data_IF_702873881368
#
_entry.id   IF_702873881368
#
_cell.length_a   1.000
_cell.length_b   1.000
_cell.length_c   1.000
_cell.angle_alpha   90.00
_cell.angle_beta   90.00
_cell.angle_gamma   90.00
#
_symmetry.space_group_name_H-M   'P 1'
#
loop_
_entity.id
_entity.type
_entity.pdbx_description
1 polymer ?
#
# COMPACT_ATOMS: atom_id res chain seq x y z
N UNK A 1 46.93 43.60 -53.71
CA UNK A 1 46.08 42.90 -52.86
C UNK A 1 45.63 42.80 -51.01
N UNK A 2 44.89 42.75 -50.94
CA UNK A 2 43.96 43.70 -49.80
C UNK A 2 44.48 42.59 -48.45
N UNK A 3 44.87 43.18 -47.69
CA UNK A 3 45.19 42.92 -46.47
C UNK A 3 43.52 42.94 -45.31
N UNK A 4 42.79 42.52 -45.44
CA UNK A 4 41.57 42.50 -44.49
C UNK A 4 42.13 42.20 -42.79
N UNK A 5 41.83 43.35 -41.77
CA UNK A 5 41.97 43.23 -40.72
C UNK A 5 41.01 42.62 -40.36
N UNK A 6 40.93 41.36 -38.87
CA UNK A 6 39.97 40.51 -38.23
C UNK A 6 39.90 41.20 -36.83
N UNK A 7 38.60 41.81 -36.28
CA UNK A 7 38.68 42.42 -34.95
C UNK A 7 37.86 40.62 -34.23
N UNK A 8 38.43 40.60 -33.32
CA UNK A 8 37.65 39.50 -32.38
C UNK A 8 36.88 40.34 -31.26
N UNK A 9 35.66 40.27 -31.12
CA UNK A 9 34.99 40.74 -30.35
C UNK A 9 34.67 39.70 -29.26
N UNK A 10 35.40 40.07 -27.69
CA UNK A 10 35.08 38.94 -26.60
C UNK A 10 33.65 39.61 -25.99
N UNK A 11 32.93 38.41 -26.03
CA UNK A 11 31.26 39.04 -24.95
C UNK A 11 31.83 37.94 -23.31
N UNK A 12 31.95 39.08 -22.68
CA UNK A 12 31.36 38.56 -21.20
C UNK A 12 30.18 38.22 -21.26
N UNK A 13 29.87 36.55 -21.02
CA UNK A 13 28.39 36.53 -20.21
C UNK A 13 28.68 36.72 -18.53
N UNK A 14 28.12 37.53 -18.30
CA UNK A 14 27.26 37.18 -17.16
C UNK A 14 26.16 36.43 -16.89
N UNK A 15 26.63 35.19 -16.10
CA UNK A 15 26.07 34.53 -15.86
C UNK A 15 25.39 35.21 -14.13
N UNK A 16 24.39 35.86 -14.23
CA UNK A 16 23.70 35.61 -13.10
C UNK A 16 22.69 34.77 -12.65
N UNK A 17 23.62 34.10 -11.61
CA UNK A 17 22.71 33.19 -10.72
C UNK A 17 21.11 33.51 -10.28
N UNK A 18 20.24 32.97 -10.37
CA UNK A 18 19.25 33.45 -9.50
C UNK A 18 19.27 32.40 -8.32
N UNK A 19 19.09 33.45 -7.29
CA UNK A 19 19.23 33.06 -5.67
C UNK A 19 17.92 32.12 -5.49
N UNK A 20 18.08 30.57 -5.78
CA UNK A 20 16.89 29.86 -5.14
C UNK A 20 16.96 29.84 -3.68
N UNK A 21 15.63 30.48 -3.07
CA UNK A 21 15.39 30.62 -2.13
C UNK A 21 15.31 29.02 -1.47
N UNK A 22 15.38 28.09 -0.95
CA UNK A 22 14.94 27.02 -1.27
C UNK A 22 13.61 26.66 0.53
N UNK A 23 12.65 26.96 -0.04
CA UNK A 23 11.56 27.45 1.18
C UNK A 23 11.65 26.24 1.70
N UNK A 24 11.65 25.70 3.25
CA UNK A 24 11.74 24.67 3.84
C UNK A 24 10.31 24.05 3.97
N UNK A 25 9.25 24.29 3.12
CA UNK A 25 8.19 22.95 2.87
C UNK A 25 8.82 21.37 3.18
N UNK A 26 8.87 20.37 3.88
CA UNK A 26 8.25 19.23 3.86
C UNK A 26 8.04 18.52 2.87
N UNK A 27 8.69 17.37 2.13
CA UNK A 27 7.71 15.91 1.66
C UNK A 27 6.34 15.97 1.91
N UNK A 28 5.61 16.68 0.90
CA UNK A 28 3.68 16.15 1.52
C UNK A 28 3.26 14.75 1.90
N UNK A 29 4.70 13.55 1.78
CA UNK A 29 4.05 12.41 1.74
C UNK A 29 5.33 11.77 1.95
N UNK A 30 5.36 10.78 2.99
CA UNK A 30 6.47 9.84 3.19
C UNK A 30 6.46 8.44 2.26
N UNK A 31 7.20 7.65 2.37
CA UNK A 31 7.33 6.12 2.53
C UNK A 31 8.41 5.24 3.24
N UNK A 32 8.05 3.99 3.75
CA UNK A 32 8.84 3.03 4.00
C UNK A 32 10.26 3.17 3.42
N UNK A 33 11.38 3.18 4.07
CA UNK A 33 12.74 3.09 3.50
C UNK A 33 12.85 2.07 2.49
N UNK A 34 13.42 1.56 2.03
CA UNK A 34 14.00 0.35 1.27
C UNK A 34 14.49 -1.01 1.72
N UNK A 35 14.97 -0.54 2.81
CA UNK A 35 15.64 -1.48 3.92
C UNK A 35 14.70 -1.94 4.96
N UNK A 36 13.80 -1.27 5.27
CA UNK A 36 12.45 -0.69 6.65
C UNK A 36 11.59 -1.61 6.11
N UNK A 37 11.04 -2.99 6.51
CA UNK A 37 10.19 -3.77 6.50
C UNK A 37 9.11 -3.61 7.45
N UNK A 38 9.12 -2.92 8.94
CA UNK A 38 8.21 -2.39 9.08
C UNK A 38 8.12 -0.95 9.68
N UNK A 39 7.14 0.10 9.91
CA UNK A 39 7.04 0.88 10.81
C UNK A 39 6.45 0.67 11.96
N UNK A 40 6.44 1.12 12.97
CA UNK A 40 5.81 1.48 14.32
C UNK A 40 5.35 3.12 13.95
N UNK A 41 3.79 2.95 14.52
CA UNK A 41 3.38 4.02 14.63
C UNK A 41 2.95 4.40 16.39
N UNK A 42 3.54 5.83 16.91
CA UNK A 42 2.60 5.88 17.96
C UNK A 42 1.96 7.34 18.42
N UNK A 43 0.97 6.92 19.81
CA UNK A 43 0.31 7.71 19.91
C UNK A 43 1.10 9.22 19.93
N UNK A 44 2.39 9.19 20.44
CA UNK A 44 3.22 10.57 20.87
C UNK A 44 4.44 10.30 20.26
N UNK A 45 5.31 11.79 19.89
CA UNK A 45 6.85 11.37 19.13
C UNK A 45 7.61 10.45 19.97
N UNK A 46 7.41 9.49 21.05
CA UNK A 46 8.64 8.66 21.93
C UNK A 46 8.18 7.27 21.75
N UNK A 47 9.35 7.12 21.47
CA UNK A 47 9.29 5.17 21.45
C UNK A 47 8.85 4.42 22.66
N UNK A 48 8.50 5.03 23.86
CA UNK A 48 7.70 4.50 25.13
C UNK A 48 6.43 4.55 25.19
N UNK A 49 5.85 5.57 24.19
CA UNK A 49 4.43 5.80 23.85
C UNK A 49 3.53 4.76 23.68
N UNK A 50 2.52 4.75 23.85
CA UNK A 50 1.59 3.90 23.26
C UNK A 50 1.79 3.18 21.83
N UNK A 51 1.74 2.40 21.57
CA UNK A 51 1.82 1.60 20.32
C UNK A 51 0.49 1.54 19.65
N UNK A 52 0.39 2.33 18.22
CA UNK A 52 -1.05 2.13 17.80
C UNK A 52 -1.24 1.22 16.79
N UNK A 53 -0.30 0.68 15.70
CA UNK A 53 -0.21 0.42 14.67
C UNK A 53 1.35 -0.10 14.16
N UNK A 54 1.38 -1.50 14.09
CA UNK A 54 2.65 -1.97 13.03
C UNK A 54 2.43 -1.99 11.33
N UNK A 55 2.69 -0.89 10.53
CA UNK A 55 3.13 -0.91 9.03
C UNK A 55 3.68 -1.93 8.73
N UNK A 56 3.10 -2.85 7.98
CA UNK A 56 4.45 -3.63 7.10
C UNK A 56 4.46 -3.19 5.75
N UNK A 57 5.66 -2.99 5.19
CA UNK A 57 5.93 -3.05 4.20
C UNK A 57 5.66 -4.06 2.61
N UNK A 58 4.85 -3.10 1.35
CA UNK A 58 5.35 -1.83 1.14
C UNK A 58 4.50 -0.59 1.89
N UNK A 59 5.06 0.28 2.43
CA UNK A 59 4.10 1.53 2.75
C UNK A 59 4.36 2.45 2.16
N UNK A 60 3.40 3.06 1.84
CA UNK A 60 3.42 4.36 0.70
C UNK A 60 2.19 5.52 0.76
N UNK A 61 2.47 7.05 0.35
CA UNK A 61 1.47 7.63 0.61
C UNK A 61 1.39 7.66 2.16
N UNK A 62 1.96 7.64 3.01
CA UNK A 62 1.92 8.42 4.07
C UNK A 62 1.79 10.40 4.69
N UNK A 63 1.00 10.72 4.62
CA UNK A 63 0.71 12.06 4.42
C UNK A 63 1.03 12.23 5.73
N UNK A 64 2.24 13.46 5.32
CA UNK A 64 3.19 14.17 6.16
C UNK A 64 2.55 15.72 6.74
N UNK A 65 2.11 15.17 8.00
CA UNK A 65 1.07 16.26 8.95
C UNK A 65 2.22 17.17 9.89
N UNK A 66 3.59 17.36 9.59
CA UNK A 66 4.21 17.42 10.42
C UNK A 66 5.47 17.11 11.28
N UNK A 67 6.75 17.51 11.21
CA UNK A 67 7.79 16.98 12.17
C UNK A 67 8.26 17.56 12.82
N UNK A 68 8.53 16.99 13.92
CA UNK A 68 9.07 17.64 14.94
C UNK A 68 10.51 16.75 15.67
N UNK A 69 11.58 17.92 16.34
CA UNK A 69 12.77 17.57 16.79
C UNK A 69 13.90 17.62 16.17
N UNK A 70 13.29 18.13 14.83
CA UNK A 70 14.81 18.90 13.96
C UNK A 70 15.28 19.98 14.41
N UNK A 71 16.79 19.63 14.81
CA UNK A 71 17.64 21.07 15.24
C UNK A 71 17.82 22.41 14.18
N UNK A 72 18.30 23.29 13.77
CA UNK A 72 18.55 24.79 13.10
C UNK A 72 19.88 24.18 12.15
N UNK A 73 20.39 24.38 11.03
CA UNK A 73 21.09 23.47 10.30
C UNK A 73 22.16 24.16 10.38
N UNK A 74 22.35 25.67 11.65
CA UNK A 74 23.48 25.87 12.52
C UNK A 74 24.05 25.82 13.41
N UNK A 75 22.94 24.65 14.33
CA UNK A 75 23.10 23.98 15.44
C UNK A 75 23.27 22.80 14.73
N UNK A 76 22.86 22.03 14.04
CA UNK A 76 23.41 20.56 13.19
C UNK A 76 24.92 20.48 12.74
N UNK A 77 25.39 21.51 12.09
CA UNK A 77 26.96 21.89 11.41
C UNK A 77 27.75 21.30 12.96
N UNK A 78 27.01 22.12 14.36
CA UNK A 78 28.29 22.50 15.30
C UNK A 78 27.90 21.12 16.20
N UNK A 79 27.43 19.74 15.86
CA UNK A 79 27.08 18.42 16.00
C UNK A 79 28.41 17.91 15.65
N UNK A 80 29.11 16.67 16.93
CA UNK A 80 29.47 15.72 16.47
C UNK A 80 28.48 14.46 16.40
N UNK A 81 29.57 13.48 15.41
CA UNK A 81 28.68 12.31 14.74
C UNK A 81 27.58 11.65 15.99
N UNK A 82 28.05 11.55 16.95
CA UNK A 82 27.19 10.58 18.59
C UNK A 82 25.87 11.33 18.43
N UNK A 83 25.70 12.80 18.51
CA UNK A 83 24.56 14.30 18.56
C UNK A 83 23.92 13.97 17.64
N UNK A 84 25.15 14.00 16.25
CA UNK A 84 23.91 13.93 15.30
C UNK A 84 23.21 12.49 14.89
N UNK A 85 23.32 11.62 15.37
CA UNK A 85 22.96 10.15 15.47
C UNK A 85 21.69 10.06 16.71
N UNK A 86 21.67 11.03 17.68
CA UNK A 86 20.54 11.30 18.67
C UNK A 86 19.88 12.20 17.76
N UNK A 87 20.14 13.20 17.19
CA UNK A 87 19.40 13.95 16.78
C UNK A 87 18.44 13.28 15.28
N UNK A 88 18.85 12.76 15.41
CA UNK A 88 18.46 11.89 13.70
C UNK A 88 17.36 10.50 14.39
N UNK A 89 17.81 10.63 15.13
CA UNK A 89 16.96 9.57 16.09
C UNK A 89 15.15 9.82 17.02
N UNK A 90 15.79 11.60 17.23
CA UNK A 90 14.69 12.37 17.96
C UNK A 90 13.90 13.47 17.23
N UNK A 91 13.87 12.88 15.57
CA UNK A 91 13.11 13.58 14.18
C UNK A 91 12.06 12.75 14.16
N UNK A 92 10.58 13.15 14.70
CA UNK A 92 9.67 12.65 14.51
C UNK A 92 8.44 13.33 13.88
N UNK A 93 7.88 12.44 12.75
CA UNK A 93 6.88 12.76 11.76
C UNK A 93 5.25 12.50 12.27
N UNK A 94 4.35 13.30 11.84
CA UNK A 94 3.49 12.77 12.21
C UNK A 94 2.74 12.45 10.97
N UNK A 95 2.07 11.65 10.96
CA UNK A 95 1.69 10.88 9.61
C UNK A 95 -0.14 11.01 9.88
N UNK A 96 -0.69 10.60 8.42
CA UNK A 96 -1.98 9.89 8.44
C UNK A 96 -2.06 9.16 7.08
N UNK A 97 -2.69 7.73 7.54
CA UNK A 97 -2.18 6.55 6.81
C UNK A 97 -3.95 5.59 6.93
N UNK A 98 -4.93 5.65 5.78
CA UNK A 98 -5.89 5.50 6.12
C UNK A 98 -7.03 6.22 7.13
N UNK A 99 -7.17 5.29 8.05
CA UNK A 99 -7.78 5.67 9.29
C UNK A 99 -6.56 5.68 10.27
N UNK A 100 -5.24 5.99 10.14
CA UNK A 100 -4.75 5.56 11.18
C UNK A 100 -3.93 7.08 11.35
N UNK A 101 -4.00 7.95 12.69
CA UNK A 101 -3.24 9.04 12.39
C UNK A 101 -2.10 8.65 13.70
N UNK A 102 -1.14 9.01 13.44
CA UNK A 102 0.37 9.12 14.82
C UNK A 102 1.68 9.19 14.20
N UNK A 103 2.48 9.15 15.14
CA UNK A 103 3.74 9.87 15.40
C UNK A 103 4.52 8.36 14.45
N UNK A 104 5.72 8.51 13.92
CA UNK A 104 6.45 7.99 13.20
C UNK A 104 8.20 8.52 13.14
N UNK A 105 9.58 7.39 13.39
CA UNK A 105 10.76 8.02 13.41
C UNK A 105 10.68 8.41 12.52
N UNK A 106 11.23 9.32 12.16
CA UNK A 106 12.01 10.06 10.56
C UNK A 106 12.94 9.08 10.05
N UNK A 107 13.94 8.72 11.22
CA UNK A 107 14.89 6.98 10.67
C UNK A 107 13.90 6.10 9.39
N UNK A 108 13.19 5.95 9.74
CA UNK A 108 12.26 4.74 8.98
C UNK A 108 11.66 5.12 7.56
N UNK A 109 11.57 6.86 7.47
CA UNK A 109 10.95 7.38 6.77
C UNK A 109 11.78 7.95 5.50
N UNK A 110 11.48 7.90 4.06
CA UNK A 110 12.12 8.96 3.30
C UNK A 110 10.52 8.89 2.20
N UNK A 111 10.97 10.55 1.30
CA UNK A 111 10.33 11.03 1.12
C UNK A 111 9.43 10.21 -0.72
N UNK A 112 8.54 10.13 -0.57
CA UNK A 112 7.67 9.94 -1.31
C UNK A 112 6.89 10.88 -2.58
N UNK A 113 7.49 11.51 -3.89
CA UNK A 113 7.54 12.20 -4.79
C UNK A 113 6.42 11.54 -5.93
N UNK A 114 6.09 10.52 -5.76
CA UNK A 114 4.74 10.01 -6.11
C UNK A 114 3.74 9.79 -5.81
N UNK A 115 3.61 9.70 -4.68
CA UNK A 115 2.12 10.11 -4.22
C UNK A 115 1.28 11.02 -4.37
N UNK A 116 1.84 11.82 -5.09
CA UNK A 116 1.05 13.58 -5.40
C UNK A 116 0.07 13.19 -6.82
N UNK A 117 0.23 12.05 -7.59
CA UNK A 117 -0.31 11.86 -8.83
C UNK A 117 -0.89 10.65 -9.07
N UNK A 118 -1.81 10.50 -9.47
CA UNK A 118 -2.35 9.00 -9.81
C UNK A 118 -1.26 8.51 -11.05
N UNK A 119 -1.56 7.22 -11.49
CA UNK A 119 -0.42 6.41 -12.20
C UNK A 119 -0.93 7.05 -14.05
N UNK A 120 -1.96 7.98 -14.25
CA UNK A 120 -2.52 8.57 -15.29
C UNK A 120 -2.57 10.07 -15.31
N UNK A 121 -2.29 10.66 -16.36
CA UNK A 121 -2.14 12.26 -16.37
C UNK A 121 -3.65 12.79 -16.08
N UNK A 122 -4.23 13.40 -15.24
CA UNK A 122 -5.71 13.72 -14.61
C UNK A 122 -5.56 14.76 -15.24
N UNK A 123 -4.89 15.95 -16.08
CA UNK A 123 -5.20 16.84 -17.31
C UNK A 123 -5.89 16.36 -18.90
N UNK A 124 -5.47 14.57 -18.54
CA UNK A 124 -5.98 13.93 -20.18
C UNK A 124 -6.79 13.02 -20.10
N UNK A 125 -7.56 12.50 -18.53
CA UNK A 125 -8.46 12.22 -18.41
C UNK A 125 -10.08 12.16 -18.72
N UNK A 126 -10.92 11.06 -19.41
CA UNK A 126 -12.31 11.58 -20.34
C UNK A 126 -13.07 11.04 -19.06
N UNK A 127 -12.41 9.54 -18.40
CA UNK A 127 -13.51 8.79 -17.41
C UNK A 127 -13.86 9.53 -16.65
N UNK A 128 -15.32 9.68 -16.09
CA UNK A 128 -15.87 10.00 -14.73
C UNK A 128 -15.13 9.70 -13.43
N UNK A 129 -14.96 7.89 -12.99
CA UNK A 129 -14.21 7.42 -12.60
C UNK A 129 -12.96 8.21 -12.11
N UNK A 130 -12.25 7.79 -13.41
CA UNK A 130 -10.79 8.90 -13.35
C UNK A 130 -10.48 10.25 -12.66
N UNK A 131 -11.41 10.76 -12.98
CA UNK A 131 -11.94 11.95 -12.64
C UNK A 131 -11.74 12.15 -11.13
N UNK A 132 -13.08 11.50 -11.03
CA UNK A 132 -13.07 11.39 -9.20
C UNK A 132 -11.59 10.98 -8.61
N UNK A 133 -11.32 9.95 -9.15
CA UNK A 133 -9.73 9.52 -8.46
C UNK A 133 -8.67 11.01 -8.65
N UNK A 134 -9.00 11.44 -9.77
CA UNK A 134 -7.66 12.68 -9.70
C UNK A 134 -8.73 14.00 -8.76
N UNK A 135 -9.35 13.72 -7.96
CA UNK A 135 -10.33 14.77 -7.18
C UNK A 135 -9.83 14.54 -5.92
N UNK A 136 -9.73 12.98 -5.36
CA UNK A 136 -9.49 12.59 -3.62
C UNK A 136 -8.61 12.01 -3.36
N UNK A 137 -7.56 12.69 -2.64
CA UNK A 137 -6.33 12.19 -2.36
C UNK A 137 -6.13 10.91 -1.50
N UNK A 138 -7.08 10.34 -1.00
CA UNK A 138 -7.27 9.09 -0.57
C UNK A 138 -7.38 7.95 -2.11
N UNK A 139 -7.84 7.98 -2.86
CA UNK A 139 -8.43 7.49 -4.36
C UNK A 139 -7.17 7.61 -4.75
N UNK A 140 -6.24 8.75 -5.11
CA UNK A 140 -4.82 8.74 -5.45
C UNK A 140 -4.21 7.99 -4.81
N UNK A 141 -3.47 7.98 -3.65
CA UNK A 141 -2.38 7.45 -2.72
C UNK A 141 -3.23 5.43 -2.31
N UNK A 142 -4.38 5.40 -2.88
CA UNK A 142 -4.69 3.75 -3.15
C UNK A 142 -4.34 3.20 -4.95
N UNK A 143 -4.56 3.97 -5.77
CA UNK A 143 -4.07 3.86 -7.09
C UNK A 143 -2.67 4.06 -7.07
N UNK A 144 -1.77 4.92 -6.68
CA UNK A 144 -0.61 4.81 -6.24
C UNK A 144 0.03 3.29 -5.92
N UNK A 145 -0.60 3.01 -4.63
CA UNK A 145 -0.03 1.87 -3.67
C UNK A 145 -0.62 0.58 -4.22
N UNK A 146 -1.92 0.30 -5.29
CA UNK A 146 -2.05 -0.62 -6.22
C UNK A 146 -0.69 -1.05 -7.27
N UNK A 147 -0.28 0.27 -7.70
CA UNK A 147 1.02 0.19 -8.46
C UNK A 147 1.59 -0.93 -7.68
N UNK A 148 2.22 -0.13 -6.84
CA UNK A 148 3.29 -0.96 -6.15
C UNK A 148 3.31 -2.73 -5.70
N UNK A 149 1.84 -2.48 -5.55
CA UNK A 149 1.76 -3.94 -4.96
C UNK A 149 1.31 -4.97 -6.39
N UNK A 150 0.85 -4.63 -7.53
CA UNK A 150 0.69 -5.16 -8.78
C UNK A 150 2.97 -5.82 -9.54
N UNK A 151 3.52 -4.10 -9.08
CA UNK A 151 4.63 -4.03 -9.81
C UNK A 151 5.58 -5.58 -8.97
N UNK A 152 4.99 -5.62 -7.78
CA UNK A 152 5.76 -6.57 -6.87
C UNK A 152 5.04 -8.20 -6.86
N UNK A 153 3.76 -8.01 -7.21
CA UNK A 153 3.11 -9.22 -7.62
C UNK A 153 3.39 -9.77 -9.23
N UNK A 154 3.91 -8.74 -10.00
CA UNK A 154 4.66 -9.05 -11.29
C UNK A 154 5.92 -9.96 -11.25
N UNK A 155 6.42 -9.50 -9.97
CA UNK A 155 8.25 -9.70 -10.03
C UNK A 155 8.17 -10.98 -9.34
N UNK A 156 7.05 -11.35 -8.49
CA UNK A 156 6.86 -12.79 -8.01
C UNK A 156 6.44 -13.36 -9.36
N UNK A 157 5.52 -13.04 -9.79
CA UNK A 157 4.94 -14.17 -11.26
C UNK A 157 6.02 -14.22 -12.64
N UNK A 158 6.74 -13.27 -12.49
CA UNK A 158 7.84 -13.76 -13.24
C UNK A 158 9.18 -14.60 -13.08
N UNK A 159 8.99 -15.12 -11.34
CA UNK A 159 9.83 -16.03 -10.90
C UNK A 159 9.42 -17.56 -10.47
N UNK A 160 8.09 -17.69 -10.65
CA UNK A 160 7.72 -18.66 -9.87
C UNK A 160 8.23 -19.72 -11.10
N UNK A 161 8.65 -21.11 -10.27
CA UNK A 161 8.78 -22.11 -11.21
C UNK A 161 7.59 -22.61 -12.15
N UNK A 162 6.42 -22.28 -12.09
CA UNK A 162 5.60 -23.34 -13.25
C UNK A 162 4.97 -22.42 -14.16
N UNK A 163 5.31 -22.40 -15.07
CA UNK A 163 4.50 -21.27 -16.76
C UNK A 163 4.69 -19.88 -16.19
N UNK A 164 5.94 -19.52 -15.68
CA UNK A 164 5.93 -18.09 -15.25
C UNK A 164 5.60 -16.88 -16.10
N UNK A 165 5.68 -17.40 -17.62
CA UNK A 165 5.30 -16.30 -18.97
C UNK A 165 3.87 -16.36 -18.89
N UNK A 166 3.14 -17.28 -18.49
CA UNK A 166 1.34 -17.35 -18.74
C UNK A 166 1.07 -16.35 -17.28
N UNK A 167 1.88 -17.03 -16.31
CA UNK A 167 0.85 -16.41 -15.33
C UNK A 167 1.45 -14.90 -15.19
N UNK A 168 2.39 -14.35 -15.24
CA UNK A 168 2.13 -12.97 -15.82
C UNK A 168 1.32 -12.38 -16.88
N UNK A 169 1.01 -12.98 -17.75
CA UNK A 169 0.22 -12.67 -18.64
C UNK A 169 -1.38 -12.62 -18.06
N UNK A 170 -1.42 -13.33 -17.74
CA UNK A 170 -2.85 -13.88 -16.98
C UNK A 170 -2.91 -12.53 -15.65
N UNK A 171 -1.96 -12.56 -14.92
CA UNK A 171 -1.92 -11.21 -13.78
C UNK A 171 -2.07 -10.03 -14.84
N UNK A 172 -1.79 -9.72 -15.54
CA UNK A 172 -1.98 -8.35 -17.09
C UNK A 172 -3.15 -8.49 -17.35
N UNK A 173 -3.94 -9.50 -17.18
CA UNK A 173 -5.11 -9.57 -18.38
C UNK A 173 -6.22 -9.29 -17.01
N UNK A 174 -6.22 -10.27 -16.08
CA UNK A 174 -6.90 -9.72 -14.88
C UNK A 174 -6.78 -8.41 -14.25
N UNK A 175 -5.39 -7.36 -14.52
CA UNK A 175 -5.77 -6.53 -13.79
C UNK A 175 -6.26 -5.50 -14.64
N UNK A 176 -6.34 -5.65 -16.31
CA UNK A 176 -7.39 -4.93 -17.36
C UNK A 176 -8.42 -5.00 -16.75
N UNK A 177 -8.82 -6.46 -16.86
CA UNK A 177 -10.84 -6.45 -16.26
C UNK A 177 -10.90 -5.86 -14.97
N UNK A 178 -9.98 -6.11 -13.67
CA UNK A 178 -10.05 -5.31 -12.92
C UNK A 178 -10.47 -3.43 -13.16
N UNK A 179 -9.55 -2.77 -13.76
CA UNK A 179 -9.54 -1.49 -14.25
C UNK A 179 -11.21 -0.97 -14.68
N UNK A 180 -11.23 -2.40 -15.70
CA UNK A 180 -12.64 -1.81 -16.18
C UNK A 180 -14.29 -2.04 -15.68
N UNK A 181 -13.96 -3.02 -14.51
CA UNK A 181 -14.55 -2.97 -13.04
C UNK A 181 -14.69 -1.66 -12.21
N UNK A 182 -13.54 -1.74 -11.91
CA UNK A 182 -13.36 -0.36 -10.73
C UNK A 182 -14.33 1.09 -11.64
N UNK A 183 -13.98 1.23 -13.25
CA UNK A 183 -14.34 2.17 -13.91
C UNK A 183 -15.94 2.03 -14.30
N UNK A 184 -16.70 0.70 -13.95
CA UNK A 184 -17.80 0.48 -13.77
C UNK A 184 -18.63 0.82 -12.02
N UNK A 185 -17.57 1.50 -11.48
CA UNK A 185 -18.45 2.60 -10.41
C UNK A 185 -19.62 3.51 -11.23
N UNK A 186 -19.07 4.29 -11.87
CA UNK A 186 -20.23 5.28 -12.89
C UNK A 186 -21.34 5.53 -12.65
N UNK A 187 -21.76 3.64 -12.75
CA UNK A 187 -23.27 3.22 -12.24
C UNK A 187 -23.85 3.49 -11.26
N UNK A 188 -22.66 3.44 -9.97
CA UNK A 188 -23.15 3.77 -8.58
C UNK A 188 -23.88 5.06 -8.16
N UNK A 189 -25.27 5.19 -7.90
CA UNK A 189 -25.89 6.61 -7.50
C UNK A 189 -25.84 7.12 -6.46
N UNK A 190 -25.09 8.06 -5.56
CA UNK A 190 -24.62 8.55 -5.04
C UNK A 190 -23.68 7.36 -4.37
N UNK A 191 -23.21 7.13 -4.52
CA UNK A 191 -21.97 6.48 -3.68
C UNK A 191 -20.53 5.75 -4.83
N UNK A 192 -20.63 6.59 -5.99
CA UNK A 192 -19.27 6.39 -6.84
C UNK A 192 -18.11 6.50 -6.24
N UNK A 193 -17.53 6.87 -5.16
CA UNK A 193 -16.60 7.23 -4.29
C UNK A 193 -15.92 6.05 -3.42
N UNK A 194 -17.33 5.49 -2.86
CA UNK A 194 -17.32 4.15 -1.65
C UNK A 194 -16.91 3.11 -2.83
N UNK A 195 -17.70 3.19 -3.82
CA UNK A 195 -17.52 2.29 -4.64
C UNK A 195 -15.98 1.75 -5.31
N UNK A 196 -15.00 2.89 -5.33
CA UNK A 196 -14.14 3.10 -6.06
C UNK A 196 -13.13 3.06 -5.06
N UNK A 197 -13.07 3.57 -3.67
CA UNK A 197 -12.52 3.05 -2.76
C UNK A 197 -12.38 1.91 -2.59
N UNK A 198 -13.57 0.77 -2.34
CA UNK A 198 -13.98 -0.46 -2.29
C UNK A 198 -13.06 -1.25 -3.00
N UNK A 199 -13.26 -1.06 -4.29
CA UNK A 199 -12.53 -1.80 -5.33
C UNK A 199 -11.39 -1.53 -5.45
N UNK A 200 -10.62 -0.39 -5.02
CA UNK A 200 -9.01 -0.46 -4.58
C UNK A 200 -8.33 -1.39 -3.18
N UNK A 201 -9.29 -1.36 -2.40
CA UNK A 201 -8.85 -1.72 -1.22
C UNK A 201 -8.94 -3.41 -1.40
N UNK A 202 -10.07 -3.79 -1.68
CA UNK A 202 -10.01 -5.25 -2.09
C UNK A 202 -8.67 -5.93 -2.82
N UNK A 203 -8.72 -5.19 -3.95
CA UNK A 203 -7.84 -5.39 -5.42
C UNK A 203 -6.52 -5.67 -4.69
N UNK A 204 -6.14 -4.69 -3.70
CA UNK A 204 -4.58 -4.44 -3.07
C UNK A 204 -4.53 -5.14 -2.17
N UNK A 205 -5.44 -5.89 -1.39
CA UNK A 205 -5.40 -6.89 -0.38
C UNK A 205 -5.46 -8.57 -0.91
N UNK A 206 -6.27 -8.67 -1.98
CA UNK A 206 -6.45 -9.66 -3.02
C UNK A 206 -5.09 -10.02 -3.42
N UNK A 207 -3.86 -9.15 -4.33
CA UNK A 207 -3.17 -9.55 -4.57
C UNK A 207 -1.82 -9.44 -4.08
N UNK A 208 -1.64 -8.81 -2.44
CA UNK A 208 -0.84 -9.03 -0.88
C UNK A 208 -1.18 -10.76 -0.79
N UNK A 209 -2.33 -11.29 -0.79
CA UNK A 209 -2.56 -12.62 -0.55
C UNK A 209 -1.92 -13.57 -1.83
N UNK A 210 -2.65 -13.27 -2.78
CA UNK A 210 -2.58 -14.17 -3.51
C UNK A 210 -0.70 -14.62 -4.36
N UNK A 211 -0.46 -13.78 -4.16
CA UNK A 211 1.50 -13.95 -4.55
C UNK A 211 2.21 -13.64 -3.51
N UNK A 212 2.00 -13.49 -1.80
CA UNK A 212 1.93 -14.15 -0.54
C UNK A 212 3.27 -12.57 -0.43
N UNK A 213 3.18 -11.61 -1.08
CA UNK A 213 3.85 -10.20 -1.12
C UNK A 213 4.07 -10.34 0.38
N UNK A 214 3.22 -10.61 1.54
CA UNK A 214 3.55 -10.64 3.22
C UNK A 214 3.45 -11.77 4.09
N UNK A 215 3.76 -11.84 4.69
CA UNK A 215 4.47 -13.31 5.49
C UNK A 215 2.76 -13.47 6.38
N UNK A 216 1.84 -14.58 6.70
CA UNK A 216 1.19 -14.97 7.32
C UNK A 216 1.10 -14.62 8.76
N UNK A 217 0.33 -14.33 9.79
CA UNK A 217 0.46 -13.90 10.67
C UNK A 217 0.06 -15.29 11.23
N UNK A 218 -1.09 -16.05 11.04
CA UNK A 218 -1.35 -17.24 11.27
C UNK A 218 -1.83 -18.23 10.47
N UNK A 219 -1.63 -19.79 10.88
CA UNK A 219 -2.28 -21.05 9.64
C UNK A 219 -3.01 -21.26 11.05
N UNK A 220 -3.60 -21.75 10.59
CA UNK A 220 -4.83 -22.20 11.42
C UNK A 220 -5.23 -23.85 10.62
N UNK A 221 -5.67 -24.68 11.14
CA UNK A 221 -5.95 -25.83 10.80
C UNK A 221 -7.52 -25.98 11.20
N UNK A 222 -8.34 -26.21 10.24
CA UNK A 222 -10.11 -26.69 10.46
C UNK A 222 -10.42 -28.06 10.23
N UNK A 223 -11.35 -28.52 10.98
CA UNK A 223 -11.61 -30.11 10.82
C UNK A 223 -13.13 -30.20 10.36
N UNK A 224 -14.00 -30.47 9.91
CA UNK A 224 -15.35 -30.56 9.61
C UNK A 224 -15.91 -31.62 9.83
N UNK A 225 -16.69 -31.81 10.49
CA UNK A 225 -17.36 -32.74 11.11
C UNK A 225 -18.22 -33.81 10.57
N UNK A 226 -18.86 -32.93 9.05
CA UNK A 226 -19.68 -34.17 8.27
C UNK A 226 -19.28 -34.76 7.01
N UNK A 227 -18.03 -33.86 6.42
CA UNK A 227 -17.35 -35.02 5.10
C UNK A 227 -15.57 -34.76 5.44
N UNK A 228 -15.27 -35.16 6.37
CA UNK A 228 -13.95 -35.10 6.80
C UNK A 228 -13.16 -34.28 5.76
N UNK A 229 -13.50 -33.02 5.67
CA UNK A 229 -12.45 -32.13 4.73
C UNK A 229 -12.08 -31.35 6.18
N UNK A 230 -10.53 -30.97 5.59
CA UNK A 230 -9.82 -29.71 6.35
C UNK A 230 -9.50 -28.88 5.60
N UNK A 231 -9.80 -27.59 6.21
CA UNK A 231 -9.72 -26.08 5.92
C UNK A 231 -8.32 -25.89 6.33
N UNK A 232 -7.47 -25.49 5.27
CA UNK A 232 -5.74 -24.76 5.93
C UNK A 232 -6.16 -23.15 6.46
N UNK A 233 -6.39 -22.45 7.04
CA UNK A 233 -6.58 -20.75 6.73
C UNK A 233 -5.17 -19.97 7.14
N UNK A 234 -4.51 -19.18 6.23
CA UNK A 234 -3.73 -18.40 6.56
C UNK A 234 -4.17 -17.01 6.44
N UNK A 235 -4.14 -16.77 7.59
CA UNK A 235 -4.70 -14.86 7.46
C UNK A 235 -3.64 -14.32 7.46
N UNK A 236 -3.93 -13.07 6.68
CA UNK A 236 -2.74 -11.88 6.64
C UNK A 236 -3.01 -10.72 7.26
N UNK A 237 -2.25 -10.10 7.24
CA UNK A 237 -2.41 -8.51 7.77
C UNK A 237 -2.02 -7.82 6.71
N UNK A 238 -3.08 -7.78 5.60
CA UNK A 238 -2.90 -6.79 4.43
C UNK A 238 -3.47 -5.86 4.65
N UNK A 239 -3.07 -4.52 4.02
CA UNK A 239 -3.37 -3.41 4.10
C UNK A 239 -4.44 -3.02 2.65
N UNK A 240 -5.09 -1.97 2.66
CA UNK A 240 -5.79 -1.14 3.99
C UNK A 240 -6.42 -2.23 4.36
N UNK A 241 -7.46 -3.46 4.10
CA UNK A 241 -8.14 -4.14 4.88
C UNK A 241 -7.29 -5.84 4.79
N UNK A 242 -7.52 -6.57 6.11
CA UNK A 242 -7.31 -7.72 5.92
C UNK A 242 -7.65 -8.97 4.76
N UNK A 243 -6.92 -9.86 4.75
CA UNK A 243 -6.98 -11.09 3.65
C UNK A 243 -7.05 -12.70 4.42
N UNK A 244 -7.00 -13.43 3.66
CA UNK A 244 -7.15 -14.79 3.60
C UNK A 244 -6.34 -15.61 2.75
N UNK A 245 -5.57 -16.31 2.91
CA UNK A 245 -5.98 -17.33 1.46
C UNK A 245 -6.10 -18.92 2.84
N UNK A 246 -7.19 -19.53 2.14
CA UNK A 246 -8.07 -20.91 2.67
C UNK A 246 -7.80 -22.05 1.23
N UNK A 247 -7.35 -23.24 1.74
CA UNK A 247 -6.76 -24.07 1.35
C UNK A 247 -7.70 -25.31 1.73
N UNK A 248 -8.54 -26.38 0.95
CA UNK A 248 -9.41 -27.09 1.00
C UNK A 248 -9.62 -27.97 -0.12
N UNK A 249 -8.21 -29.09 0.01
CA UNK A 249 -8.70 -29.92 -1.23
C UNK A 249 -7.16 -29.44 -1.95
N UNK A 250 -7.12 -29.81 -3.03
CA UNK A 250 -6.10 -29.25 -3.94
C UNK A 250 -6.36 -27.75 -4.49
N UNK A 251 -7.06 -27.01 -3.66
CA UNK A 251 -7.83 -25.86 -4.33
C UNK A 251 -7.27 -24.40 -3.32
N UNK A 252 -6.78 -23.40 -3.39
CA UNK A 252 -6.50 -22.52 -2.62
C UNK A 252 -7.37 -21.13 -3.26
N UNK A 253 -8.54 -20.67 -2.20
CA UNK A 253 -9.27 -19.19 -2.47
C UNK A 253 -8.64 -18.39 -1.74
N UNK A 254 -8.70 -16.91 -1.90
CA UNK A 254 -8.46 -15.70 -1.26
C UNK A 254 -9.99 -15.45 -0.76
N UNK A 255 -9.39 -15.16 0.31
CA UNK A 255 -10.84 -14.21 1.06
C UNK A 255 -10.80 -12.86 1.89
N UNK A 256 -11.58 -12.40 1.77
CA UNK A 256 -11.52 -10.88 2.55
C UNK A 256 -12.28 -9.75 3.36
N UNK A 257 -11.98 -9.24 4.17
CA UNK A 257 -12.53 -9.39 5.62
C UNK A 257 -12.87 -7.63 4.99
N UNK A 258 -14.83 -7.58 4.05
CA UNK A 258 -14.95 -6.26 3.23
C UNK A 258 -15.81 -5.64 4.75
N UNK A 259 -16.12 -6.48 5.54
CA UNK A 259 -17.32 -5.57 6.04
C UNK A 259 -16.51 -5.40 7.65
N UNK A 260 -15.98 -4.54 7.72
CA UNK A 260 -15.16 -3.72 9.34
C UNK A 260 -15.98 -3.93 10.47
N UNK A 261 -17.07 -4.29 10.61
CA UNK A 261 -18.47 -4.15 11.58
C UNK A 261 -18.04 -5.42 12.33
N UNK A 262 -17.91 -6.39 10.92
CA UNK A 262 -18.15 -7.72 11.26
C UNK A 262 -16.60 -8.23 10.99
N UNK A 263 -15.89 -8.26 12.04
CA UNK A 263 -14.38 -8.98 11.83
C UNK A 263 -14.12 -10.41 11.84
N UNK A 264 -15.68 -11.21 12.09
CA UNK A 264 -15.55 -12.13 12.61
C UNK A 264 -15.55 -13.11 10.75
N UNK A 265 -16.08 -12.03 10.10
CA UNK A 265 -16.24 -13.05 8.24
C UNK A 265 -15.42 -12.33 7.19
N UNK A 266 -14.97 -13.17 6.20
CA UNK A 266 -14.36 -13.14 5.19
C UNK A 266 -14.68 -13.97 4.29
N UNK A 267 -15.15 -13.11 2.73
CA UNK A 267 -15.64 -12.94 1.76
C UNK A 267 -14.62 -13.08 0.58
N UNK A 268 -15.09 -14.27 -0.31
CA UNK A 268 -14.15 -14.75 -1.28
C UNK A 268 -15.56 -14.53 -2.83
N UNK A 269 -14.79 -14.96 -3.67
CA UNK A 269 -15.45 -14.95 -4.86
C UNK A 269 -16.47 -16.02 -4.95
N UNK A 270 -17.02 -15.76 -5.96
CA UNK A 270 -18.58 -16.38 -6.07
C UNK A 270 -19.25 -16.76 -5.20
N UNK A 271 -19.77 -15.98 -4.26
CA UNK A 271 -20.48 -15.93 -2.77
C UNK A 271 -19.72 -16.66 -1.87
N UNK A 272 -18.66 -17.09 -2.28
CA UNK A 272 -17.92 -17.81 -0.77
C UNK A 272 -17.65 -16.82 0.22
N UNK A 273 -17.52 -17.78 1.14
CA UNK A 273 -17.11 -16.97 2.18
C UNK A 273 -16.77 -17.57 3.61
N UNK A 274 -16.37 -17.71 5.01
CA UNK A 274 -15.53 -18.25 5.64
C UNK A 274 -16.15 -17.58 7.57
N UNK A 275 -16.63 -17.75 8.40
CA UNK A 275 -16.53 -16.90 9.73
C UNK A 275 -15.53 -17.75 10.48
N UNK A 276 -15.25 -17.32 11.67
CA UNK A 276 -14.32 -17.96 12.50
C UNK A 276 -14.82 -17.14 14.05
N UNK A 277 -14.82 -18.16 15.12
CA UNK A 277 -15.44 -17.60 16.43
C UNK A 277 -14.96 -18.53 16.85
N UNK A 278 -13.60 -18.13 17.98
CA UNK A 278 -12.97 -18.82 19.05
C UNK A 278 -12.82 -19.82 18.08
N UNK A 279 -13.13 -21.21 18.52
CA UNK A 279 -12.32 -22.41 17.93
C UNK A 279 -13.26 -23.14 16.95
N UNK A 280 -14.44 -22.52 16.34
CA UNK A 280 -15.01 -22.63 15.26
C UNK A 280 -14.92 -21.81 13.84
N UNK A 281 -14.98 -22.77 13.01
CA UNK A 281 -14.85 -21.99 11.71
C UNK A 281 -16.17 -22.32 10.86
N UNK A 282 -17.13 -21.57 10.29
CA UNK A 282 -18.15 -22.20 9.02
C UNK A 282 -17.07 -21.43 7.49
N UNK A 283 -18.12 -22.49 6.87
CA UNK A 283 -16.95 -22.28 5.71
C UNK A 283 -18.32 -22.63 5.00
N UNK A 284 -18.54 -21.68 4.05
CA UNK A 284 -19.22 -21.91 2.13
C UNK A 284 -18.46 -21.75 1.38
N UNK A 285 -18.13 -23.19 0.84
CA UNK A 285 -17.49 -23.20 -0.62
C UNK A 285 -18.05 -23.69 -1.58
N UNK A 286 -18.23 -22.20 -2.65
CA UNK A 286 -18.73 -22.41 -4.15
C UNK A 286 -19.28 -23.56 -4.36
N UNK A 287 -18.92 -24.84 -3.95
CA UNK A 287 -19.30 -26.29 -5.02
C UNK A 287 -20.68 -26.40 -4.08
N UNK A 288 -20.77 -26.23 -2.35
CA UNK A 288 -21.84 -26.54 -1.20
C UNK A 288 -22.51 -25.58 -1.30
N UNK A 289 -23.84 -26.55 -1.32
CA UNK A 289 -25.20 -25.83 -0.76
C UNK A 289 -25.38 -25.37 0.81
N UNK A 290 -24.67 -25.54 1.37
CA UNK A 290 -24.92 -25.39 2.87
C UNK A 290 -23.56 -25.17 2.99
N UNK A 291 -23.17 -24.26 4.44
CA UNK A 291 -21.71 -23.74 5.19
C UNK A 291 -21.31 -25.41 5.86
N UNK A 292 -20.31 -25.51 5.80
CA UNK A 292 -19.74 -26.61 6.65
C UNK A 292 -19.22 -26.00 8.04
N UNK A 293 -19.74 -26.68 9.62
CA UNK A 293 -19.03 -26.12 10.67
C UNK A 293 -17.67 -27.18 10.73
N UNK A 294 -17.02 -26.34 10.97
CA UNK A 294 -15.23 -27.46 11.14
C UNK A 294 -14.68 -26.76 12.89
N UNK A 295 -13.96 -27.09 13.21
CA UNK A 295 -13.02 -27.03 14.56
C UNK A 295 -11.93 -27.15 14.65
N UNK A 296 -11.21 -25.69 15.08
CA UNK A 296 -9.76 -25.36 14.98
C UNK A 296 -9.24 -26.45 15.57
N UNK A 297 -8.20 -27.18 14.95
CA UNK A 297 -7.35 -28.58 15.47
C UNK A 297 -6.33 -27.60 16.01
N UNK A 298 -5.75 -28.37 17.40
CA UNK A 298 -4.84 -27.89 18.51
C UNK A 298 -3.23 -28.36 17.67
#
# INVERSE_FOLDING_TARGET
MNFKTYLRSIFYFIIVCPNVFATADGPDFFKNKDDVLEIKVFELPEVTSKHLESLKAPILGLRNLGCKGSVSFKDWQNLNEEQKSKVKNDIWCKIAYHEIEGWVQNKDLTEDNKSKLPTYNCAKVKSEIETLICNYQELIDLDYFLTKVYEQALTKASKIDDHPKQAVQELKATQRGWVKGRNDCWKEMGAKYQCVKSNYEQRIAYLQVKWALIPSESVNRYFCQSNRGEFTVSLFLTQPIKGAAVEYGDKTKIFLQIDNKDRSRFDGEFGSYFELRDKEGIFLWEQSTEPLKCILQK
#
